data_IF_742325830493
#
_entry.id   IF_742325830493
#
_cell.length_a   1.000
_cell.length_b   1.000
_cell.length_c   1.000
_cell.angle_alpha   90.00
_cell.angle_beta   90.00
_cell.angle_gamma   90.00
#
_symmetry.space_group_name_H-M   'P 1'
#
loop_
_entity.id
_entity.type
_entity.pdbx_description
1 polymer ?
#
# COMPACT_ATOMS: atom_id res chain seq x y z
N UNK A 1 61.87 -6.28 32.61
CA UNK A 1 60.83 -5.80 32.43
C UNK A 1 59.85 -6.13 31.90
N UNK A 2 58.77 -6.36 32.74
CA UNK A 2 57.37 -7.17 32.24
C UNK A 2 56.72 -6.20 30.61
N UNK A 3 56.31 -7.09 29.72
CA UNK A 3 55.51 -6.64 28.59
C UNK A 3 54.21 -6.25 29.21
N UNK A 4 53.80 -5.23 28.84
CA UNK A 4 52.16 -4.51 29.13
C UNK A 4 51.37 -4.66 28.45
N UNK A 5 50.12 -4.66 28.33
CA UNK A 5 49.09 -4.19 27.72
C UNK A 5 49.00 -2.72 27.69
N UNK A 6 48.53 -2.24 27.09
CA UNK A 6 48.88 -0.82 26.63
C UNK A 6 47.60 -0.04 28.21
N UNK A 7 46.70 -0.88 28.46
CA UNK A 7 46.14 -0.41 29.48
C UNK A 7 46.67 -1.16 31.15
N UNK A 8 47.89 -1.00 31.43
CA UNK A 8 48.61 -1.80 32.25
C UNK A 8 50.07 -0.86 32.34
N UNK A 9 50.01 -0.93 33.78
CA UNK A 9 51.55 -0.39 34.10
C UNK A 9 51.99 -0.71 35.06
N UNK A 10 53.52 -1.03 34.92
CA UNK A 10 54.64 -1.10 35.81
C UNK A 10 55.57 -0.68 37.02
N UNK A 11 55.31 -1.26 38.29
CA UNK A 11 56.26 -0.45 39.38
C UNK A 11 57.12 -1.79 39.87
N UNK A 12 58.34 -1.26 40.34
CA UNK A 12 59.63 -1.91 40.47
C UNK A 12 59.20 -1.83 42.24
N UNK A 13 59.18 -3.26 42.85
CA UNK A 13 59.42 -2.79 43.80
C UNK A 13 60.35 -3.65 44.98
N UNK A 14 61.37 -2.44 45.37
CA UNK A 14 62.84 -2.55 46.12
C UNK A 14 62.86 -3.66 46.70
N UNK A 15 61.76 -3.79 47.80
CA UNK A 15 61.68 -4.85 48.61
C UNK A 15 61.67 -6.52 48.36
N UNK A 16 60.55 -6.50 47.32
CA UNK A 16 60.73 -7.78 46.98
C UNK A 16 61.03 -8.34 45.77
N UNK A 17 61.94 -7.10 44.98
CA UNK A 17 62.76 -7.37 43.62
C UNK A 17 62.21 -7.85 43.07
N UNK A 18 60.50 -7.56 43.05
CA UNK A 18 60.04 -7.90 41.39
C UNK A 18 58.97 -6.64 40.63
N UNK A 19 58.30 -7.12 40.01
CA UNK A 19 57.42 -5.56 39.21
C UNK A 19 56.20 -6.23 39.73
N UNK A 20 55.67 -4.91 40.30
CA UNK A 20 54.16 -4.83 40.62
C UNK A 20 53.17 -4.72 38.83
N UNK A 21 52.04 -5.20 38.51
CA UNK A 21 51.70 -4.84 37.43
C UNK A 21 50.60 -4.66 38.09
N UNK A 22 49.71 -3.17 37.42
CA UNK A 22 48.46 -2.81 37.77
C UNK A 22 47.64 -2.34 36.66
N UNK A 23 46.34 -2.42 36.45
CA UNK A 23 45.29 -2.05 35.48
C UNK A 23 44.85 -2.82 35.19
N UNK A 24 43.19 -2.45 34.39
CA UNK A 24 42.10 -3.35 33.95
C UNK A 24 41.93 -3.01 32.77
N UNK A 25 41.64 -3.81 31.62
CA UNK A 25 40.93 -3.39 30.42
C UNK A 25 39.96 -2.75 30.38
N UNK A 26 39.66 -1.62 29.88
CA UNK A 26 38.19 -0.98 29.44
C UNK A 26 37.13 -1.87 29.68
N UNK A 27 35.81 -1.69 30.25
CA UNK A 27 34.69 -2.41 29.60
C UNK A 27 34.26 -2.37 28.56
N UNK A 28 33.87 -3.20 27.64
CA UNK A 28 33.24 -3.10 26.69
C UNK A 28 31.99 -2.28 26.02
N UNK A 29 31.69 -1.70 25.40
CA UNK A 29 30.92 -0.69 25.24
C UNK A 29 29.57 -1.36 24.92
N UNK A 30 28.24 -0.65 25.29
CA UNK A 30 26.89 -1.39 24.94
C UNK A 30 27.02 -1.27 23.51
N UNK A 31 26.46 -2.21 22.49
CA UNK A 31 26.09 -2.31 21.06
C UNK A 31 25.01 -2.14 20.82
N UNK A 32 24.79 -1.50 20.18
CA UNK A 32 23.34 -2.03 19.06
C UNK A 32 23.77 -3.12 18.28
N UNK A 33 22.69 -3.73 17.87
CA UNK A 33 22.97 -5.26 17.16
C UNK A 33 22.91 -5.01 16.01
N UNK A 34 23.58 -4.53 15.21
CA UNK A 34 24.09 -3.66 14.08
C UNK A 34 25.40 -3.23 14.06
N UNK A 35 26.12 -3.24 15.50
CA UNK A 35 27.29 -2.86 15.69
C UNK A 35 28.11 -4.11 16.04
N UNK A 36 29.23 -3.86 16.24
CA UNK A 36 30.52 -4.42 16.56
C UNK A 36 31.57 -3.92 17.13
N UNK A 37 32.00 -4.08 18.18
CA UNK A 37 33.28 -3.80 18.91
C UNK A 37 35.07 -4.67 19.14
N UNK A 38 35.58 -4.04 18.43
CA UNK A 38 37.19 -4.63 18.39
C UNK A 38 38.16 -3.58 19.34
N UNK A 39 38.41 -4.06 20.22
CA UNK A 39 39.56 -3.44 20.89
C UNK A 39 40.76 -3.38 20.51
N UNK A 40 41.60 -1.69 20.99
CA UNK A 40 42.45 -1.58 19.83
C UNK A 40 44.19 -1.47 20.68
N UNK A 41 44.42 -2.62 20.73
CA UNK A 41 45.96 -2.21 21.69
C UNK A 41 46.67 -0.97 21.43
N UNK A 42 46.97 -0.17 20.66
CA UNK A 42 48.08 0.78 20.53
C UNK A 42 46.86 1.77 21.36
N UNK A 43 45.41 2.29 20.66
CA UNK A 43 45.29 3.49 21.30
C UNK A 43 44.42 3.03 22.89
N UNK A 44 44.13 2.02 23.31
CA UNK A 44 43.61 1.78 24.37
C UNK A 44 42.18 1.27 24.53
N UNK A 45 41.51 2.08 23.49
CA UNK A 45 40.28 2.17 22.89
C UNK A 45 39.07 1.04 22.47
N UNK A 46 37.87 1.07 22.65
CA UNK A 46 36.98 0.10 22.50
C UNK A 46 36.73 1.09 20.74
N UNK A 47 37.02 0.13 19.14
CA UNK A 47 37.18 0.75 18.18
C UNK A 47 35.40 0.16 17.50
N UNK A 48 34.38 1.27 17.66
CA UNK A 48 32.89 0.51 17.15
C UNK A 48 32.47 0.57 15.32
N UNK A 49 32.42 -0.66 15.04
CA UNK A 49 31.49 -0.17 13.77
C UNK A 49 30.79 -0.92 13.15
N UNK A 50 29.81 -0.87 12.75
CA UNK A 50 28.66 -0.73 12.13
C UNK A 50 27.73 0.05 11.81
N UNK A 51 26.51 -0.18 10.85
CA UNK A 51 25.81 1.28 10.83
C UNK A 51 24.30 0.32 10.53
N UNK A 52 23.57 1.61 11.06
CA UNK A 52 21.84 1.20 10.78
C UNK A 52 21.41 0.85 9.86
N UNK A 53 21.06 -0.41 9.17
CA UNK A 53 20.33 -0.58 8.17
C UNK A 53 19.65 0.71 7.39
N UNK A 54 19.43 0.99 6.44
CA UNK A 54 18.62 2.04 5.45
C UNK A 54 16.85 1.60 5.51
N UNK A 55 16.17 2.32 5.54
CA UNK A 55 15.06 1.97 5.87
C UNK A 55 14.14 1.83 4.80
N UNK A 56 13.42 0.80 4.50
CA UNK A 56 13.06 0.51 3.74
C UNK A 56 11.87 1.76 2.87
N UNK A 57 11.60 1.57 1.43
CA UNK A 57 10.61 2.46 1.07
C UNK A 57 9.38 1.77 1.47
N UNK A 58 8.48 2.73 1.98
CA UNK A 58 7.01 2.40 2.05
C UNK A 58 6.03 2.75 1.19
N UNK A 59 4.87 2.05 0.67
CA UNK A 59 4.47 2.20 0.65
C UNK A 59 3.44 3.38 1.07
N UNK A 60 2.67 4.29 0.65
CA UNK A 60 1.90 5.34 1.68
C UNK A 60 0.73 4.60 2.99
N UNK A 61 0.51 3.18 2.68
CA UNK A 61 -0.40 2.64 3.78
C UNK A 61 0.37 1.82 4.51
N UNK A 62 1.51 1.70 4.34
CA UNK A 62 3.17 0.87 5.40
C UNK A 62 3.49 1.92 6.94
N UNK A 63 3.77 1.06 7.26
CA UNK A 63 4.84 1.48 8.58
C UNK A 63 6.55 0.36 8.67
N UNK A 64 6.98 0.95 9.11
CA UNK A 64 8.42 -0.02 9.43
C UNK A 64 8.57 0.87 11.08
N UNK A 65 9.46 -0.28 11.40
CA UNK A 65 9.67 0.02 12.79
C UNK A 65 11.10 -1.00 12.94
N UNK A 66 12.04 -0.57 13.86
CA UNK A 66 13.06 -1.23 13.49
C UNK A 66 13.55 -2.40 14.49
N UNK A 67 13.63 -3.25 14.47
CA UNK A 67 13.88 -4.19 15.56
C UNK A 67 15.06 -4.70 16.00
N UNK A 68 15.80 -4.53 17.30
CA UNK A 68 16.80 -4.32 17.91
C UNK A 68 16.86 -6.00 18.01
N UNK A 69 16.59 -6.53 17.99
CA UNK A 69 16.98 -8.19 18.63
C UNK A 69 16.54 -8.77 17.07
N UNK A 70 16.16 -9.07 15.85
CA UNK A 70 16.33 -9.65 14.58
C UNK A 70 17.14 -8.04 13.86
N UNK A 71 17.76 -7.13 14.45
CA UNK A 71 18.18 -6.36 13.27
C UNK A 71 17.48 -5.74 11.51
N UNK A 72 16.78 -5.72 12.13
CA UNK A 72 15.54 -5.89 10.59
C UNK A 72 14.81 -4.98 10.86
N UNK A 73 14.09 -4.05 9.44
CA UNK A 73 13.36 -3.28 9.60
C UNK A 73 11.54 -4.26 9.47
N UNK A 74 10.89 -4.11 10.47
CA UNK A 74 9.42 -4.44 10.72
C UNK A 74 8.70 -4.03 9.78
N UNK A 75 7.90 -4.35 8.61
CA UNK A 75 7.05 -3.37 7.64
C UNK A 75 5.75 -3.83 7.98
N UNK A 76 4.37 -3.19 8.06
CA UNK A 76 3.70 -3.42 8.27
C UNK A 76 2.74 -2.29 7.77
N UNK A 77 1.60 -2.74 7.28
CA UNK A 77 0.38 -2.47 6.57
C UNK A 77 -0.39 -3.22 5.61
N UNK A 78 -1.29 -2.80 5.00
CA UNK A 78 -2.29 -3.42 3.73
C UNK A 78 -2.84 -2.68 3.19
N UNK A 79 -2.77 -2.81 1.49
CA UNK A 79 -3.58 -1.50 1.05
C UNK A 79 -4.91 -2.18 1.27
N UNK A 80 -5.61 -0.99 1.26
CA UNK A 80 -7.13 -0.76 1.95
C UNK A 80 -7.86 -1.79 0.95
N UNK A 81 -8.86 -2.15 1.05
CA UNK A 81 -9.74 -3.05 0.11
C UNK A 81 -10.33 -2.28 -1.23
N UNK A 82 -10.38 -2.49 -2.90
CA UNK A 82 -11.01 -2.22 -3.66
C UNK A 82 -12.51 -1.61 -3.13
N UNK A 83 -13.16 -0.74 -3.48
CA UNK A 83 -14.72 -0.27 -3.06
C UNK A 83 -15.59 -1.08 -4.09
N UNK A 84 -16.77 -1.34 -3.54
CA UNK A 84 -17.41 -2.60 -4.37
C UNK A 84 -18.48 -1.28 -5.39
N UNK A 85 -18.16 -1.38 -6.88
CA UNK A 85 -18.37 -0.06 -7.90
C UNK A 85 -19.83 -0.26 -8.81
N UNK A 86 -20.47 0.61 -9.05
CA UNK A 86 -21.22 0.61 -9.69
C UNK A 86 -20.99 -0.02 -11.22
N UNK A 87 -21.24 -0.58 -12.29
CA UNK A 87 -21.18 -0.71 -13.56
C UNK A 87 -20.70 0.23 -14.24
N UNK A 88 -21.25 1.04 -13.83
CA UNK A 88 -20.60 2.86 -14.44
C UNK A 88 -19.63 3.59 -13.89
N UNK A 89 -18.86 2.80 -12.89
CA UNK A 89 -17.71 3.73 -11.62
C UNK A 89 -16.21 3.29 -12.19
N UNK A 90 -15.51 3.62 -12.07
CA UNK A 90 -13.91 3.11 -11.93
C UNK A 90 -13.09 3.46 -10.89
N UNK A 91 -12.58 2.78 -10.32
CA UNK A 91 -11.41 3.65 -9.59
C UNK A 91 -10.06 3.53 -9.20
N UNK A 92 -9.39 4.31 -9.37
CA UNK A 92 -7.96 4.51 -9.01
C UNK A 92 -7.05 4.64 -7.78
N UNK A 93 -6.13 3.71 -7.56
CA UNK A 93 -5.31 4.09 -5.97
C UNK A 93 -4.78 5.18 -6.24
N UNK A 94 -4.68 6.06 -5.33
CA UNK A 94 -3.91 7.60 -4.88
C UNK A 94 -2.56 7.05 -3.93
N UNK A 95 -1.42 7.34 -4.49
CA UNK A 95 -0.67 6.75 -3.68
C UNK A 95 -0.09 7.77 -2.80
N UNK A 96 -0.44 8.91 -2.97
CA UNK A 96 -0.11 10.33 -2.06
C UNK A 96 -1.30 10.13 -1.08
N UNK A 97 -2.70 9.91 -1.48
CA UNK A 97 -3.69 10.29 -0.11
C UNK A 97 -4.23 8.58 0.63
N UNK A 98 -3.70 8.04 -0.02
CA UNK A 98 -3.83 6.30 0.12
C UNK A 98 -5.39 5.69 0.63
N UNK A 99 -5.82 6.65 -0.57
CA UNK A 99 -7.10 6.39 -1.01
C UNK A 99 -8.00 5.83 -2.24
N UNK A 100 -9.05 5.11 -2.84
CA UNK A 100 -9.61 4.77 -3.67
C UNK A 100 -10.41 5.75 -4.05
N UNK A 101 -9.53 6.80 -5.28
CA UNK A 101 -9.99 7.72 -6.08
C UNK A 101 -11.45 6.73 -6.75
N UNK A 102 -12.86 7.17 -6.88
CA UNK A 102 -14.01 6.83 -7.93
C UNK A 102 -14.32 7.91 -8.27
N UNK A 103 -14.93 7.54 -9.69
CA UNK A 103 -15.04 8.21 -10.55
C UNK A 103 -16.07 8.03 -11.83
N UNK A 104 -17.11 7.99 -12.21
CA UNK A 104 -18.39 7.68 -12.90
C UNK A 104 -19.27 8.08 -12.84
N UNK A 105 -20.70 8.55 -13.45
CA UNK A 105 -21.65 8.67 -12.89
C UNK A 105 -22.74 7.80 -13.77
N UNK A 106 -23.72 7.83 -13.13
CA UNK A 106 -25.40 6.94 -13.67
C UNK A 106 -25.46 7.78 -15.03
N UNK A 107 -25.64 7.63 -15.97
CA UNK A 107 -26.21 7.38 -17.03
C UNK A 107 -27.67 8.06 -17.71
N UNK A 108 -27.79 9.66 -18.05
CA UNK A 108 -28.41 9.99 -18.06
C UNK A 108 -30.07 9.08 -18.30
N UNK A 109 -30.65 9.26 -17.57
CA UNK A 109 -32.50 8.37 -18.54
C UNK A 109 -32.82 8.90 -19.35
N UNK A 110 -33.07 7.85 -19.70
CA UNK A 110 -33.69 8.32 -21.68
C UNK A 110 -34.95 8.95 -21.51
N UNK A 111 -35.34 9.95 -22.48
CA UNK A 111 -36.51 10.30 -22.94
C UNK A 111 -37.64 9.76 -23.67
N UNK A 112 -38.76 9.19 -22.38
CA UNK A 112 -39.46 8.54 -22.98
C UNK A 112 -41.04 8.89 -23.19
N UNK A 113 -41.80 8.28 -24.19
CA UNK A 113 -42.91 8.60 -24.19
C UNK A 113 -44.11 7.75 -23.65
N UNK A 114 -45.56 8.49 -23.44
CA UNK A 114 -46.35 8.55 -22.48
C UNK A 114 -46.51 7.27 -22.01
N UNK A 115 -46.26 5.88 -22.87
CA UNK A 115 -46.71 4.71 -22.49
C UNK A 115 -45.67 3.69 -22.49
N UNK A 116 -44.49 4.47 -22.55
CA UNK A 116 -42.97 3.68 -22.09
C UNK A 116 -42.46 3.83 -21.36
N UNK A 117 -41.47 3.14 -20.49
CA UNK A 117 -40.75 3.41 -18.64
C UNK A 117 -39.34 2.11 -18.81
N UNK A 118 -38.78 3.17 -18.05
CA UNK A 118 -37.22 3.19 -17.66
C UNK A 118 -36.91 2.18 -17.06
N UNK A 119 -36.07 1.10 -16.65
CA UNK A 119 -35.02 0.26 -15.61
C UNK A 119 -33.66 -0.08 -16.00
N UNK A 120 -32.62 0.81 -15.06
CA UNK A 120 -31.13 0.73 -15.19
C UNK A 120 -30.98 -0.63 -14.63
N UNK A 121 -30.22 -1.56 -15.78
CA UNK A 121 -29.80 -2.70 -15.60
C UNK A 121 -28.53 -2.47 -15.39
N UNK A 122 -27.92 -2.72 -14.12
CA UNK A 122 -26.67 -2.60 -13.19
C UNK A 122 -25.87 -3.83 -14.10
N UNK A 123 -26.39 -5.07 -14.44
CA UNK A 123 -25.54 -5.95 -15.15
C UNK A 123 -24.96 -5.48 -16.88
N UNK A 124 -25.97 -4.89 -17.72
CA UNK A 124 -25.70 -3.98 -19.04
C UNK A 124 -24.74 -3.06 -18.83
N UNK A 125 -25.13 -2.36 -17.63
CA UNK A 125 -24.88 -0.91 -17.28
C UNK A 125 -25.84 0.04 -18.32
N UNK A 126 -26.77 -0.03 -18.85
CA UNK A 126 -28.03 0.64 -19.76
C UNK A 126 -29.14 0.85 -19.41
N UNK A 127 -29.86 1.54 -19.42
CA UNK A 127 -31.37 1.78 -19.44
C UNK A 127 -32.16 1.02 -20.52
N UNK A 128 -32.77 -0.29 -19.93
CA UNK A 128 -33.33 -1.07 -20.57
C UNK A 128 -35.18 -0.33 -20.67
N UNK A 129 -35.67 0.06 -21.89
CA UNK A 129 -37.03 0.72 -22.18
C UNK A 129 -37.67 0.13 -22.69
N UNK A 130 -38.52 -0.59 -21.63
CA UNK A 130 -39.98 -0.86 -22.25
C UNK A 130 -41.31 -0.20 -22.48
N UNK A 131 -42.22 -0.42 -23.31
CA UNK A 131 -43.90 0.30 -23.43
C UNK A 131 -44.30 -0.71 -24.60
N UNK A 132 -45.91 -0.82 -24.23
CA UNK A 132 -46.97 -1.28 -24.88
C UNK A 132 -47.72 0.01 -25.16
N UNK A 133 -47.68 0.70 -26.66
CA UNK A 133 -49.36 1.77 -26.54
C UNK A 133 -49.98 0.08 -27.42
N UNK A 134 -51.26 0.52 -26.57
CA UNK A 134 -52.23 -0.55 -27.15
C UNK A 134 -53.00 0.13 -28.16
N UNK A 135 -53.12 1.75 -28.15
CA UNK A 135 -53.66 2.79 -29.16
C UNK A 135 -53.25 2.45 -30.07
N UNK A 136 -51.38 2.98 -30.28
CA UNK A 136 -50.47 3.33 -31.67
C UNK A 136 -50.78 1.85 -31.97
N UNK A 137 -50.43 0.84 -31.66
CA UNK A 137 -50.77 -0.75 -32.33
C UNK A 137 -52.03 -0.73 -32.91
N UNK A 138 -53.28 -0.60 -32.10
CA UNK A 138 -54.69 0.04 -32.93
C UNK A 138 -54.31 0.87 -34.28
N UNK A 139 -53.74 1.75 -34.21
CA UNK A 139 -54.10 3.07 -34.74
C UNK A 139 -52.80 2.96 -36.19
N UNK A 140 -51.84 1.95 -36.51
CA UNK A 140 -50.96 1.41 -37.11
C UNK A 140 -51.76 0.15 -37.55
N UNK A 141 -51.92 -0.77 -37.32
CA UNK A 141 -53.14 -2.04 -37.34
C UNK A 141 -54.53 -1.15 -38.47
N UNK A 142 -55.21 -0.33 -37.73
CA UNK A 142 -55.85 0.27 -38.67
C UNK A 142 -55.69 1.20 -39.74
N UNK A 143 -54.25 1.38 -39.98
CA UNK A 143 -53.58 2.12 -41.21
C UNK A 143 -53.34 0.95 -41.91
N UNK A 144 -52.41 -0.18 -41.77
CA UNK A 144 -52.52 -1.04 -42.48
C UNK A 144 -53.95 -1.74 -43.10
N UNK A 145 -54.80 -1.72 -42.19
CA UNK A 145 -56.68 -2.22 -42.68
C UNK A 145 -56.70 -1.11 -43.60
N UNK A 146 -56.95 0.17 -43.51
CA UNK A 146 -57.18 1.12 -44.62
C UNK A 146 -56.22 0.84 -46.15
N UNK A 147 -55.38 0.83 -45.83
CA UNK A 147 -54.32 0.57 -46.85
C UNK A 147 -54.42 -0.58 -47.72
N UNK A 148 -54.79 -1.89 -46.94
CA UNK A 148 -55.10 -2.34 -47.78
C UNK A 148 -56.62 -2.58 -48.41
N UNK A 149 -57.89 -1.91 -47.93
CA UNK A 149 -59.17 -2.10 -47.96
C UNK A 149 -58.85 -0.88 -49.60
N UNK A 150 -58.01 0.10 -49.70
CA UNK A 150 -58.02 0.98 -50.74
C UNK A 150 -57.31 0.11 -51.94
N UNK A 151 -56.50 -1.00 -51.69
CA UNK A 151 -56.49 -1.86 -52.94
C UNK A 151 -57.03 -3.20 -53.63
N UNK A 152 -58.04 -3.41 -53.04
CA UNK A 152 -59.23 -4.51 -53.24
C UNK A 152 -60.40 -3.93 -54.12
N UNK A 153 -60.70 -2.17 -53.76
CA UNK A 153 -62.12 -1.61 -54.45
C UNK A 153 -61.05 -0.77 -55.65
N UNK A 154 -59.97 -0.92 -55.85
CA UNK A 154 -59.21 -0.38 -57.26
C UNK A 154 -58.95 -1.66 -58.66
N UNK A 155 -59.78 -2.89 -58.60
CA UNK A 155 -59.62 -3.83 -59.26
C UNK A 155 -60.81 -3.94 -59.73
#
# INVERSE_FOLDING_TARGET
MPTLACYETASFNGTTCQWDVTGSMPAMPTLACYETASFNGTTCQWDVTGSMPAMPTLACYETASFNGTTCQWDVTGSMPAMPTLACYETASFNGTTCQWDVTGSMPAMPNLACYETASFNSATCQWDVTGSCQLCQLWLVMKQLLSITIHVSGM
#
